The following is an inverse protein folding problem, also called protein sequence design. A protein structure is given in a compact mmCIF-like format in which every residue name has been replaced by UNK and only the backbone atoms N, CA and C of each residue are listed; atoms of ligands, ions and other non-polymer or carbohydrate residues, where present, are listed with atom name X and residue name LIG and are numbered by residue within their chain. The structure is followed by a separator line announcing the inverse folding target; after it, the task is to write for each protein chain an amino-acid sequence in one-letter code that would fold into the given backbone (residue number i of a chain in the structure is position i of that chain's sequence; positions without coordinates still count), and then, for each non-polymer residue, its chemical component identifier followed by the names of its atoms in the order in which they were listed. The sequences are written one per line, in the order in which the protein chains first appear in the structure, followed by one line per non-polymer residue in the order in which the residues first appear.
data_IF_106628700797
#
_entry.id   IF_106628700797
#
_cell.length_a   1.000
_cell.length_b   1.000
_cell.length_c   1.000
_cell.angle_alpha   90.00
_cell.angle_beta   90.00
_cell.angle_gamma   90.00
#
_symmetry.space_group_name_H-M   'P 1'
#
loop_
_entity.id
_entity.type
_entity.pdbx_description
1 polymer ?
#
# COMPACT_ATOMS: atom_id res chain seq x y z
N UNK A 1 -23.84 -11.31 -12.22
CA UNK A 1 -22.35 -10.14 -12.37
C UNK A 1 -21.47 -10.56 -12.80
N UNK A 2 -20.38 -9.85 -13.68
CA UNK A 2 -19.01 -10.82 -13.74
C UNK A 2 -18.39 -10.44 -12.45
N UNK A 3 -17.20 -10.57 -12.15
CA UNK A 3 -16.49 -10.37 -10.84
C UNK A 3 -15.53 -8.74 -11.32
N UNK A 4 -15.61 -8.27 -10.52
CA UNK A 4 -14.33 -6.84 -10.34
C UNK A 4 -13.27 -7.64 -10.80
N UNK A 5 -12.17 -6.92 -11.87
CA UNK A 5 -11.24 -7.38 -12.31
C UNK A 5 -10.35 -6.11 -11.26
N UNK A 6 -9.12 -6.87 -10.16
CA UNK A 6 -8.46 -5.99 -9.54
C UNK A 6 -7.41 -5.88 -9.57
N UNK A 7 -6.32 -5.25 -10.26
CA UNK A 7 -4.83 -5.18 -10.13
C UNK A 7 -4.35 -5.03 -9.11
N UNK A 8 -3.41 -6.20 -8.88
CA UNK A 8 -2.40 -6.05 -7.60
C UNK A 8 -0.66 -5.59 -8.26
N UNK A 9 -0.26 -4.69 -7.40
CA UNK A 9 1.36 -4.26 -8.38
C UNK A 9 1.94 -5.51 -7.31
N UNK A 10 3.01 -5.76 -8.04
CA UNK A 10 4.09 -6.87 -8.09
C UNK A 10 5.22 -6.46 -7.65
N UNK A 11 6.13 -7.41 -7.26
CA UNK A 11 7.84 -6.95 -6.60
C UNK A 11 8.67 -7.49 -7.90
N UNK A 12 9.44 -6.61 -8.20
CA UNK A 12 10.82 -7.03 -9.23
C UNK A 12 11.93 -7.83 -8.73
N UNK A 13 12.28 -8.86 -8.43
CA UNK A 13 12.95 -9.53 -7.50
C UNK A 13 14.09 -11.20 -8.16
N UNK A 14 14.68 -11.11 -7.76
CA UNK A 14 16.00 -12.32 -8.39
C UNK A 14 15.33 -13.90 -7.33
N UNK A 15 14.28 -14.14 -8.65
CA UNK A 15 13.81 -15.09 -8.38
C UNK A 15 14.45 -16.58 -8.90
N UNK A 16 14.42 -17.98 -8.36
CA UNK A 16 14.77 -18.99 -8.53
C UNK A 16 13.34 -19.97 -8.90
N UNK A 17 13.81 -20.53 -9.88
CA UNK A 17 13.22 -21.77 -10.16
C UNK A 17 13.68 -22.67 -11.38
N UNK A 18 13.65 -24.17 -10.75
CA UNK A 18 14.41 -24.99 -11.32
C UNK A 18 15.56 -24.81 -10.92
N UNK A 19 16.37 -24.70 -12.55
CA UNK A 19 17.87 -24.40 -12.42
C UNK A 19 18.09 -22.99 -13.11
N UNK A 20 16.98 -21.89 -13.04
CA UNK A 20 17.36 -20.74 -13.55
C UNK A 20 16.98 -19.82 -11.96
N UNK A 21 18.30 -18.41 -12.14
CA UNK A 21 17.91 -17.32 -11.10
C UNK A 21 17.72 -16.19 -11.56
N UNK A 22 16.87 -15.79 -12.04
CA UNK A 22 17.02 -14.75 -13.18
C UNK A 22 15.64 -13.28 -12.09
N UNK A 23 15.69 -12.45 -12.78
CA UNK A 23 14.49 -10.89 -12.18
C UNK A 23 13.25 -11.81 -13.15
N UNK A 24 12.12 -11.69 -11.94
CA UNK A 24 11.02 -11.71 -12.17
C UNK A 24 9.89 -11.16 -11.36
N UNK A 25 8.95 -10.66 -12.02
CA UNK A 25 8.01 -10.34 -10.85
C UNK A 25 7.21 -10.66 -10.76
N UNK A 26 7.15 -10.99 -9.29
CA UNK A 26 6.44 -11.60 -7.85
C UNK A 26 5.58 -11.12 -7.17
N UNK A 27 4.72 -12.09 -6.90
CA UNK A 27 3.79 -11.27 -5.31
C UNK A 27 3.67 -12.54 -4.68
N UNK A 28 3.64 -12.04 -3.30
CA UNK A 28 2.83 -12.69 -2.26
C UNK A 28 1.60 -13.47 -2.71
N UNK A 29 1.03 -14.58 -2.64
CA UNK A 29 0.14 -15.61 -3.20
C UNK A 29 -0.97 -15.04 -1.88
N UNK A 30 -1.03 -14.40 -0.54
CA UNK A 30 -1.67 -13.56 0.12
C UNK A 30 -2.60 -12.17 -0.79
N UNK A 31 -2.09 -11.33 -1.75
CA UNK A 31 -2.70 -10.78 -2.10
C UNK A 31 -4.32 -11.44 -2.84
N UNK A 32 -3.32 -12.48 -3.90
CA UNK A 32 -4.55 -12.85 -4.58
C UNK A 32 -5.67 -13.61 -4.25
N UNK A 33 -5.31 -13.84 -3.04
CA UNK A 33 -6.29 -14.89 -2.58
C UNK A 33 -7.43 -14.38 -1.72
N UNK A 34 -6.82 -13.05 -1.02
CA UNK A 34 -7.77 -12.15 -0.40
C UNK A 34 -8.77 -11.36 -1.78
N UNK A 35 -8.33 -10.80 -2.97
CA UNK A 35 -8.90 -10.45 -3.87
C UNK A 35 -10.41 -11.62 -3.98
N UNK A 36 -9.35 -12.92 -4.41
CA UNK A 36 -10.44 -14.06 -4.94
C UNK A 36 -11.43 -14.74 -3.57
N UNK A 37 -11.27 -14.31 -2.23
CA UNK A 37 -12.12 -14.85 -1.43
C UNK A 37 -13.04 -13.60 -1.46
N UNK A 38 -12.67 -12.36 -1.49
CA UNK A 38 -13.61 -11.15 -1.45
C UNK A 38 -14.92 -11.00 -2.75
N UNK A 39 -14.16 -11.82 -3.77
CA UNK A 39 -15.28 -12.17 -4.99
C UNK A 39 -14.74 -11.23 -6.36
N UNK A 40 -13.62 -10.96 -5.87
CA UNK A 40 -12.60 -10.23 -6.73
C UNK A 40 -12.46 -10.92 -8.46
N UNK A 41 -11.59 -10.84 -9.29
CA UNK A 41 -11.08 -11.45 -10.05
C UNK A 41 -9.39 -10.45 -10.15
N UNK A 42 -8.19 -11.55 -9.41
CA UNK A 42 -7.04 -10.31 -9.26
C UNK A 42 -5.90 -11.25 -10.80
N UNK A 43 -5.26 -9.83 -11.03
CA UNK A 43 -4.59 -9.70 -11.82
C UNK A 43 -3.45 -8.91 -11.67
N UNK A 44 -2.05 -9.89 -11.65
CA UNK A 44 -0.60 -9.14 -11.33
C UNK A 44 -0.17 -8.38 -12.25
N UNK A 45 0.33 -7.33 -12.01
CA UNK A 45 0.46 -6.11 -12.78
C UNK A 45 2.28 -5.70 -12.50
N UNK A 46 3.03 -5.98 -13.49
CA UNK A 46 4.75 -5.88 -13.31
C UNK A 46 5.21 -4.44 -13.47
N UNK A 47 5.81 -3.80 -12.25
CA UNK A 47 5.90 -2.46 -12.61
C UNK A 47 6.80 -2.30 -14.01
N UNK A 48 6.53 -2.06 -14.79
CA UNK A 48 7.03 -1.89 -16.42
C UNK A 48 7.32 -0.36 -16.10
N UNK A 49 6.73 0.43 -17.62
CA UNK A 49 7.14 1.82 -17.67
C UNK A 49 5.60 2.59 -16.76
N UNK A 50 5.73 3.49 -16.37
CA UNK A 50 4.81 4.52 -16.04
C UNK A 50 3.81 4.82 -17.26
N UNK A 51 4.30 4.48 -18.51
CA UNK A 51 3.15 5.09 -19.76
C UNK A 51 2.48 4.04 -19.68
N UNK A 52 2.34 2.86 -18.82
CA UNK A 52 1.51 1.80 -19.15
C UNK A 52 0.32 1.98 -17.59
N UNK A 53 0.61 2.94 -16.82
CA UNK A 53 -0.15 2.99 -15.80
C UNK A 53 -1.87 3.73 -16.56
N UNK A 54 -2.37 4.27 -16.96
CA UNK A 54 -3.00 4.99 -17.71
C UNK A 54 -4.09 3.94 -18.90
N UNK A 55 -3.07 2.80 -19.15
CA UNK A 55 -3.45 1.71 -19.76
C UNK A 55 -4.26 0.84 -19.24
N UNK A 56 -3.34 0.42 -17.90
CA UNK A 56 -4.27 -0.79 -16.81
C UNK A 56 -5.62 0.29 -16.31
N UNK A 57 -4.93 1.23 -15.99
CA UNK A 57 -6.93 1.63 -15.07
C UNK A 57 -7.96 1.78 -15.82
N UNK A 58 -7.27 2.02 -17.10
CA UNK A 58 -9.01 1.87 -18.19
C UNK A 58 -9.14 0.68 -18.14
N UNK A 59 -8.86 -0.76 -17.79
CA UNK A 59 -9.34 -2.01 -18.01
C UNK A 59 -9.57 -2.50 -16.32
N UNK A 60 -8.99 -2.16 -15.56
CA UNK A 60 -9.16 -2.63 -14.04
C UNK A 60 -10.40 -1.59 -13.21
N UNK A 61 -11.08 -2.51 -12.61
CA UNK A 61 -12.20 -2.04 -11.54
C UNK A 61 -11.85 -1.52 -10.40
N UNK A 62 -10.67 -2.35 -10.06
CA UNK A 62 -9.78 -1.35 -9.13
C UNK A 62 -8.10 -2.21 -8.87
N UNK A 63 -7.42 -1.36 -7.94
CA UNK A 63 -6.10 -1.50 -7.60
C UNK A 63 -6.19 -2.14 -6.37
N UNK A 64 -4.52 -2.67 -5.92
CA UNK A 64 -4.30 -2.90 -4.82
C UNK A 64 -2.90 -2.41 -5.45
N UNK A 65 -2.04 -1.58 -4.11
CA UNK A 65 -0.47 -0.81 -4.12
C UNK A 65 -0.28 -2.33 -3.25
N UNK A 66 0.64 -3.10 -3.60
CA UNK A 66 1.11 -4.07 -2.57
C UNK A 66 2.52 -3.21 -1.88
N UNK A 67 2.39 -3.57 -0.45
CA UNK A 67 3.56 -3.74 0.35
C UNK A 67 4.74 -4.17 -0.07
N UNK A 68 5.77 -3.97 0.39
CA UNK A 68 7.29 -4.16 0.19
C UNK A 68 8.10 -2.79 0.81
N UNK A 69 9.32 -3.08 0.21
CA UNK A 69 10.61 -2.23 0.48
C UNK A 69 9.88 -0.91 0.84
N UNK A 70 11.25 -0.29 0.58
CA UNK A 70 10.85 1.83 1.38
C UNK A 70 10.97 1.97 -0.14
N UNK A 71 10.25 3.08 -0.31
CA UNK A 71 10.11 4.24 -0.91
C UNK A 71 11.36 4.98 -1.35
N UNK A 72 11.66 5.24 -2.61
CA UNK A 72 13.00 6.03 -2.76
C UNK A 72 12.93 7.50 -2.17
N UNK A 73 13.61 7.75 -1.02
CA UNK A 73 13.76 9.46 -0.72
C UNK A 73 13.56 10.27 -1.34
N UNK A 74 14.51 10.09 -2.41
CA UNK A 74 14.36 11.43 -3.79
C UNK A 74 13.17 11.87 -4.17
N UNK A 75 12.18 10.67 -4.25
CA UNK A 75 10.99 11.18 -4.70
C UNK A 75 10.18 12.28 -3.56
N UNK A 76 9.93 12.19 -2.52
CA UNK A 76 9.76 13.42 -1.90
C UNK A 76 10.76 14.03 -1.04
N UNK A 77 12.02 14.18 -2.01
CA UNK A 77 12.69 15.62 -1.79
C UNK A 77 13.63 15.54 -0.40
N UNK A 78 13.68 14.06 -0.04
CA UNK A 78 14.46 13.65 0.69
C UNK A 78 15.84 12.73 0.82
N UNK A 79 17.15 12.95 1.54
CA UNK A 79 17.85 12.01 1.33
C UNK A 79 18.15 10.64 1.96
N UNK A 80 18.25 9.89 1.69
CA UNK A 80 18.49 8.28 2.03
C UNK A 80 19.46 8.61 3.04
N UNK A 81 18.85 8.53 4.21
CA UNK A 81 19.59 8.67 6.09
C UNK A 81 20.85 7.05 6.33
N UNK A 82 21.82 7.74 5.92
CA UNK A 82 22.90 6.56 6.14
C UNK A 82 22.71 5.35 5.23
N UNK A 83 23.92 4.48 5.52
CA UNK A 83 24.60 3.41 4.69
C UNK A 83 22.36 2.81 4.88
N UNK A 84 22.11 1.56 3.82
CA UNK A 84 20.77 1.23 3.84
C UNK A 84 20.94 -0.01 5.36
N UNK A 85 20.17 0.41 6.47
CA UNK A 85 20.20 -0.69 7.67
C UNK A 85 19.77 -2.11 6.86
N UNK A 86 21.17 -2.75 7.34
CA UNK A 86 20.76 -4.36 6.85
C UNK A 86 19.25 -4.94 7.94
N UNK A 87 18.89 -4.66 8.04
CA UNK A 87 17.34 -4.79 8.69
C UNK A 87 16.50 -5.83 7.90
N UNK A 88 17.19 -6.15 6.68
CA UNK A 88 16.47 -6.94 6.18
C UNK A 88 15.07 -6.85 4.87
N UNK A 89 14.73 -5.69 5.26
CA UNK A 89 13.86 -4.90 4.27
C UNK A 89 14.33 -4.41 3.15
N UNK A 90 15.51 -4.17 2.73
CA UNK A 90 16.13 -4.18 1.14
C UNK A 90 15.64 -2.74 1.06
N UNK A 91 16.86 -2.23 -0.02
CA UNK A 91 16.43 -0.72 -0.83
C UNK A 91 15.30 -0.56 -1.70
N UNK A 92 15.44 1.03 -1.75
CA UNK A 92 14.35 1.49 -2.88
C UNK A 92 14.26 0.86 -3.84
N UNK A 93 12.96 0.91 -4.86
CA UNK A 93 13.59 0.24 -5.85
C UNK A 93 12.57 0.89 -7.06
N UNK A 94 13.67 2.00 -7.78
CA UNK A 94 13.15 2.98 -8.44
C UNK A 94 12.11 3.32 -9.44
N UNK A 95 12.41 1.44 -10.43
CA UNK A 95 11.55 1.41 -11.07
C UNK A 95 10.16 1.03 -10.80
N UNK A 96 9.87 0.54 -9.78
CA UNK A 96 8.68 0.21 -9.09
C UNK A 96 8.01 1.63 -8.75
N UNK A 97 8.80 2.13 -7.94
CA UNK A 97 8.15 3.37 -7.33
C UNK A 97 7.88 4.20 -8.29
N UNK A 98 8.56 4.55 -9.53
CA UNK A 98 7.82 5.41 -10.25
C UNK A 98 6.72 4.60 -11.13
N UNK A 99 6.61 3.01 -11.51
CA UNK A 99 5.66 2.90 -11.53
C UNK A 99 3.99 2.95 -10.81
N UNK A 100 4.03 2.76 -9.88
CA UNK A 100 3.51 2.75 -8.85
C UNK A 100 3.09 3.98 -8.60
N UNK A 101 3.68 5.09 -8.41
CA UNK A 101 3.15 6.63 -8.24
C UNK A 101 2.41 6.70 -9.09
N UNK A 102 2.45 6.53 -10.56
CA UNK A 102 2.19 6.74 -11.96
C UNK A 102 0.88 5.96 -11.71
N UNK A 103 0.72 5.16 -11.25
CA UNK A 103 -0.39 4.15 -11.00
C UNK A 103 -1.05 4.09 -9.93
N UNK A 104 -0.94 5.27 -9.28
CA UNK A 104 -1.96 5.61 -7.95
C UNK A 104 -2.66 6.71 -8.29
N UNK A 105 -1.50 8.14 -9.37
CA UNK A 105 -2.22 9.20 -9.92
C UNK A 105 -3.27 8.72 -10.74
N UNK A 106 -3.00 7.92 -11.75
CA UNK A 106 -4.11 7.93 -12.65
C UNK A 106 -5.18 6.85 -11.38
N UNK A 107 -5.32 5.99 -11.02
CA UNK A 107 -6.71 5.54 -10.30
C UNK A 107 -7.06 7.04 -9.54
N UNK A 108 -6.40 7.47 -9.20
CA UNK A 108 -7.74 8.63 -8.43
C UNK A 108 -7.83 9.89 -9.55
N UNK A 109 -7.26 10.13 -10.30
CA UNK A 109 -7.76 10.86 -11.50
C UNK A 109 -8.80 10.03 -12.08
N UNK A 110 -9.18 9.08 -12.15
CA UNK A 110 -10.14 8.05 -12.73
C UNK A 110 -10.78 7.86 -11.77
N UNK A 111 -10.80 7.89 -10.43
CA UNK A 111 -12.10 7.67 -9.57
C UNK A 111 -12.23 5.92 -9.45
N UNK A 112 -11.02 5.45 -9.66
CA UNK A 112 -10.68 4.06 -9.53
C UNK A 112 -10.13 3.61 -7.94
N UNK A 113 -11.44 2.64 -7.33
CA UNK A 113 -10.69 1.94 -6.03
C UNK A 113 -9.47 1.73 -5.39
N UNK A 114 -9.08 2.13 -4.77
CA UNK A 114 -7.41 1.59 -4.21
C UNK A 114 -7.19 1.73 -3.61
N UNK A 115 -6.80 0.32 -2.92
CA UNK A 115 -5.95 0.10 -1.31
C UNK A 115 -4.97 -0.13 -1.66
N UNK A 116 -4.09 0.93 -0.55
CA UNK A 116 -2.79 1.25 -0.32
C UNK A 116 -2.32 0.40 0.33
N UNK A 117 -1.79 -0.71 0.86
CA UNK A 117 -1.41 -1.68 1.67
C UNK A 117 0.57 -1.13 2.34
N UNK A 118 0.74 -1.15 3.55
CA UNK A 118 1.96 -1.01 4.05
C UNK A 118 2.86 0.38 2.91
N UNK A 119 4.10 -0.41 2.29
CA UNK A 119 4.79 0.79 1.08
C UNK A 119 3.54 1.25 0.64
N UNK A 120 2.79 0.33 -0.04
CA UNK A 120 1.43 0.88 -1.01
C UNK A 120 0.90 2.61 -0.48
N UNK A 121 0.32 2.71 1.04
CA UNK A 121 0.49 3.54 1.82
C UNK A 121 1.31 4.81 1.41
N UNK A 122 2.26 4.44 1.65
CA UNK A 122 3.27 5.44 1.34
C UNK A 122 3.58 6.07 0.11
N UNK A 123 3.46 5.28 -0.89
CA UNK A 123 3.73 5.63 -2.38
C UNK A 123 2.22 6.50 -2.67
N UNK A 124 1.01 6.19 -2.21
CA UNK A 124 -0.07 6.85 -2.15
C UNK A 124 -0.20 8.56 -1.97
N UNK A 125 0.73 8.02 -0.89
CA UNK A 125 0.96 9.39 0.56
C UNK A 125 1.99 10.48 -0.83
N UNK A 126 2.98 9.80 -0.95
CA UNK A 126 3.92 10.30 -2.00
C UNK A 126 3.42 10.33 -3.33
N UNK A 127 2.57 9.64 -4.14
CA UNK A 127 1.38 10.32 -5.40
C UNK A 127 0.83 11.62 -5.14
N UNK A 128 0.31 11.92 -4.01
CA UNK A 128 -0.07 13.11 -3.99
C UNK A 128 0.56 14.39 -3.11
N UNK A 129 1.79 14.19 -3.21
CA UNK A 129 3.24 15.35 -3.05
C UNK A 129 3.35 15.25 -1.25
N UNK A 130 2.99 14.24 -0.30
CA UNK A 130 3.22 13.48 0.90
C UNK A 130 4.19 13.85 1.27
N UNK A 131 5.24 13.69 2.54
CA UNK A 131 6.56 13.44 2.48
C UNK A 131 6.24 12.11 3.58
N UNK A 132 7.57 11.10 4.07
CA UNK A 132 7.49 10.02 4.74
C UNK A 132 8.47 10.62 5.77
N UNK A 133 9.15 10.21 6.95
CA UNK A 133 9.68 9.52 7.88
C UNK A 133 10.38 8.43 7.12
N UNK A 134 11.52 8.56 7.24
CA UNK A 134 12.37 7.52 6.63
C UNK A 134 13.37 7.02 7.56
N UNK A 135 13.42 7.13 9.02
CA UNK A 135 13.79 5.95 9.91
C UNK A 135 12.88 6.34 11.41
N UNK A 136 11.87 5.81 11.65
CA UNK A 136 10.84 5.50 12.16
C UNK A 136 11.36 5.27 13.82
N UNK A 137 12.10 4.33 13.76
CA UNK A 137 13.22 3.96 14.74
C UNK A 137 13.46 5.47 15.50
N UNK A 138 14.41 6.08 14.57
CA UNK A 138 15.34 7.21 15.35
C UNK A 138 13.84 8.46 15.75
N UNK A 139 13.32 8.38 15.01
CA UNK A 139 12.26 9.39 15.38
C UNK A 139 11.27 9.38 16.41
N UNK A 140 10.71 7.87 17.02
CA UNK A 140 9.53 7.57 18.12
C UNK A 140 10.81 6.87 19.18
N UNK A 141 11.89 6.09 18.80
CA UNK A 141 12.45 5.88 20.29
C UNK A 141 12.69 4.64 20.33
N UNK A 142 12.24 4.02 19.28
CA UNK A 142 11.40 2.43 19.43
C UNK A 142 10.85 1.51 18.13
N UNK A 143 11.21 0.04 18.63
CA UNK A 143 11.46 -0.55 17.40
C UNK A 143 9.98 -1.47 17.31
N UNK A 144 8.86 -0.46 17.85
CA UNK A 144 7.61 -2.00 17.82
C UNK A 144 6.73 -1.57 16.70
N UNK A 145 7.11 -1.01 15.66
CA UNK A 145 6.50 -0.62 14.20
C UNK A 145 7.23 -1.98 13.47
N UNK A 146 8.27 -1.97 13.48
CA UNK A 146 9.05 -3.26 12.79
C UNK A 146 8.17 -4.63 13.23
N UNK A 147 8.30 -5.07 14.45
CA UNK A 147 8.27 -6.01 14.91
C UNK A 147 7.19 -6.96 15.78
N UNK A 148 6.31 -5.46 16.10
CA UNK A 148 5.57 -5.69 17.63
C UNK A 148 3.69 -5.78 16.88
N UNK A 149 3.15 -6.44 17.63
CA UNK A 149 1.54 -6.38 17.44
C UNK A 149 1.04 -5.18 18.31
N UNK A 150 -0.24 -4.32 17.76
CA UNK A 150 -0.24 -3.24 18.59
C UNK A 150 -1.54 -2.88 17.52
N UNK A 151 -2.39 -2.11 18.83
CA UNK A 151 -3.50 -1.82 18.28
C UNK A 151 -3.47 -0.13 17.66
N UNK A 152 -4.52 -0.25 16.98
CA UNK A 152 -4.78 1.11 16.13
C UNK A 152 -6.56 1.40 16.20
N UNK A 153 -5.80 3.11 16.86
CA UNK A 153 -7.24 3.57 16.45
C UNK A 153 -7.95 4.39 15.37
N UNK A 154 -9.20 3.89 14.76
CA UNK A 154 -9.91 3.97 13.26
C UNK A 154 -10.94 5.34 13.61
N UNK A 155 -11.04 6.13 12.57
CA UNK A 155 -12.40 6.89 12.69
C UNK A 155 -13.13 5.81 11.88
N UNK A 156 -14.31 5.64 13.22
CA UNK A 156 -15.36 4.95 12.28
C UNK A 156 -16.38 5.60 11.31
N UNK A 157 -15.72 7.00 11.28
CA UNK A 157 -16.77 7.90 9.99
C UNK A 157 -16.20 7.61 8.78
N UNK A 158 -14.83 6.85 8.56
CA UNK A 158 -14.01 6.60 7.51
C UNK A 158 -14.07 5.52 6.53
N UNK A 159 -13.77 5.34 5.47
CA UNK A 159 -14.51 4.03 4.40
C UNK A 159 -13.28 3.01 5.28
N UNK A 160 -12.20 3.25 5.46
CA UNK A 160 -11.20 2.20 6.60
C UNK A 160 -12.33 1.76 7.81
N UNK A 161 -12.69 2.58 8.90
CA UNK A 161 -13.50 2.45 9.66
C UNK A 161 -14.75 1.75 9.76
N UNK A 162 -15.29 1.67 8.83
CA UNK A 162 -16.93 1.80 8.06
C UNK A 162 -16.80 -0.12 7.81
N UNK A 163 -15.69 -0.37 7.49
CA UNK A 163 -14.88 -1.62 7.08
C UNK A 163 -14.22 -2.41 8.76
N UNK A 164 -13.68 -1.81 8.91
CA UNK A 164 -13.07 -2.15 10.44
C UNK A 164 -13.00 -2.46 11.58
N UNK A 165 -14.04 -1.03 11.84
CA UNK A 165 -14.75 -0.79 13.22
C UNK A 165 -13.47 0.50 14.27
N UNK A 166 -13.55 0.71 15.37
CA UNK A 166 -13.10 1.91 15.58
C UNK A 166 -11.99 1.26 16.22
N UNK A 167 -11.38 0.13 16.20
CA UNK A 167 -10.15 -0.86 16.41
C UNK A 167 -9.56 -1.22 15.39
N UNK A 168 -8.25 -1.56 15.35
CA UNK A 168 -7.63 -3.29 15.06
C UNK A 168 -6.69 -3.47 15.44
N UNK A 169 -6.64 -4.87 15.89
CA UNK A 169 -5.43 -5.24 16.09
C UNK A 169 -4.30 -5.74 15.06
N UNK A 170 -2.96 -5.06 15.25
CA UNK A 170 -2.22 -5.24 13.75
C UNK A 170 -1.13 -6.03 14.47
N UNK A 171 0.07 -6.08 13.47
CA UNK A 171 1.31 -6.71 13.32
C UNK A 171 1.74 -5.69 13.00
N UNK A 172 2.82 -4.54 12.97
CA UNK A 172 3.87 -4.00 12.15
C UNK A 172 4.60 -4.56 12.10
N UNK A 173 5.10 -4.13 10.31
CA UNK A 173 5.96 -4.54 9.85
C UNK A 173 6.56 -3.41 8.80
N UNK A 174 6.80 -2.07 9.51
CA UNK A 174 7.48 -1.07 8.89
C UNK A 174 8.23 0.29 9.51
N UNK A 175 9.19 0.90 8.78
CA UNK A 175 10.26 1.29 9.36
C UNK A 175 9.77 2.94 8.71
N UNK A 176 9.03 3.35 7.80
CA UNK A 176 8.90 4.40 7.48
C UNK A 176 7.51 4.96 7.69
N UNK A 177 7.13 6.00 8.15
CA UNK A 177 5.60 6.24 8.16
C UNK A 177 5.52 7.58 7.68
N UNK A 178 4.11 8.18 7.56
CA UNK A 178 3.51 9.68 7.03
C UNK A 178 4.51 10.59 8.04
N UNK A 179 4.60 11.19 7.07
CA UNK A 179 5.57 12.42 8.06
C UNK A 179 4.33 14.06 7.48
N UNK A 180 3.96 14.20 6.37
CA UNK A 180 3.18 15.36 6.25
C UNK A 180 2.21 14.16 4.98
N UNK A 181 1.01 14.56 5.16
CA UNK A 181 0.04 14.33 4.22
C UNK A 181 -0.06 14.46 3.34
N UNK A 182 -0.36 13.58 1.64
CA UNK A 182 -0.36 14.85 0.47
C UNK A 182 -1.63 15.13 0.14
N UNK A 183 -1.92 15.80 -0.79
CA UNK A 183 -2.86 16.61 -1.26
C UNK A 183 -4.47 15.64 -0.89
N UNK A 184 -5.24 16.36 -0.18
CA UNK A 184 -6.62 15.74 -0.27
C UNK A 184 -6.75 14.15 0.80
N UNK A 185 -5.15 13.89 0.85
CA UNK A 185 -5.33 13.11 1.99
C UNK A 185 -6.03 13.59 3.29
N UNK A 186 -6.27 12.35 4.85
CA UNK A 186 -6.50 12.30 5.76
C UNK A 186 -6.06 11.34 6.23
N UNK A 187 -5.48 11.38 7.55
CA UNK A 187 -5.41 10.39 8.74
C UNK A 187 -6.47 10.00 9.12
N UNK A 188 -6.62 8.72 9.13
CA UNK A 188 -8.04 8.20 9.49
C UNK A 188 -7.77 7.22 10.41
N UNK A 189 -6.29 6.75 11.15
CA UNK A 189 -6.13 6.20 12.15
C UNK A 189 -4.73 5.91 12.32
N UNK A 190 -4.22 6.01 13.92
CA UNK A 190 -3.19 6.06 14.73
C UNK A 190 -2.89 5.15 15.41
N UNK A 191 -1.87 4.90 15.67
CA UNK A 191 -1.29 4.01 16.68
C UNK A 191 -1.16 4.56 18.05
N UNK A 192 -0.83 4.34 19.21
CA UNK A 192 -0.86 4.99 20.61
C UNK A 192 0.30 6.02 20.89
N UNK A 193 1.07 5.77 20.00
CA UNK A 193 2.39 7.19 19.82
C UNK A 193 2.05 8.22 19.12
N UNK A 194 0.73 8.51 18.19
CA UNK A 194 0.21 9.00 16.77
C UNK A 194 0.98 8.74 15.89
N UNK A 195 1.58 7.81 15.49
CA UNK A 195 1.97 7.73 14.37
C UNK A 195 0.73 7.36 13.07
N UNK A 196 0.89 7.92 11.86
CA UNK A 196 -0.36 7.66 11.20
C UNK A 196 -0.44 6.42 10.78
N UNK A 197 -1.49 5.51 11.16
CA UNK A 197 -1.56 3.71 10.37
C UNK A 197 -2.36 3.97 9.41
N UNK A 198 -3.52 4.12 8.89
CA UNK A 198 -4.24 5.16 7.99
C UNK A 198 -5.00 6.16 7.48
N UNK A 199 -4.68 6.24 5.70
CA UNK A 199 -5.06 7.48 5.29
C UNK A 199 -6.26 7.16 4.49
N UNK A 200 -6.97 8.38 4.39
CA UNK A 200 -8.28 8.56 3.01
C UNK A 200 -7.58 9.74 2.15
N UNK A 201 -8.43 9.38 1.12
CA UNK A 201 -8.88 10.76 -0.06
C UNK A 201 -9.95 11.13 0.06
N UNK A 202 -10.26 11.89 0.54
CA UNK A 202 -11.34 12.70 0.50
C UNK A 202 -11.76 13.18 -1.07
N UNK A 203 -13.27 12.68 -1.31
CA UNK A 203 -14.43 12.98 -1.99
C UNK A 203 -14.01 11.61 -3.45
N UNK A 204 -12.76 10.91 -3.06
CA UNK A 204 -12.82 9.73 -4.28
C UNK A 204 -13.79 8.98 -3.21
N UNK A 205 -14.29 7.76 -4.69
CA UNK A 205 -15.33 6.51 -4.40
C UNK A 205 -14.66 6.05 -3.00
N UNK A 206 -13.45 5.09 -3.52
CA UNK A 206 -12.46 4.62 -2.59
C UNK A 206 -10.99 4.44 -2.53
N UNK A 207 -10.34 5.51 -1.89
CA UNK A 207 -8.96 5.49 -1.90
C UNK A 207 -8.69 5.45 -0.32
N UNK A 208 -8.23 3.97 0.03
CA UNK A 208 -7.76 4.00 1.32
C UNK A 208 -6.19 3.48 1.62
N UNK A 209 -5.31 3.78 2.36
CA UNK A 209 -4.12 3.76 2.43
C UNK A 209 -4.21 3.29 4.10
N UNK A 210 -3.40 1.71 4.22
CA UNK A 210 -3.27 1.22 5.59
C UNK A 210 -1.85 0.79 6.10
N UNK A 211 -1.06 1.00 7.09
CA UNK A 211 0.34 0.50 7.43
C UNK A 211 0.10 -1.05 7.44
N UNK A 212 -0.79 -1.72 8.13
CA UNK A 212 -0.78 -2.93 8.62
C UNK A 212 -0.70 -3.89 7.12
N UNK A 213 -1.15 -4.81 7.30
CA UNK A 213 -1.44 -6.26 6.10
C UNK A 213 -2.57 -7.11 5.94
N UNK A 214 -3.73 -6.22 5.81
CA UNK A 214 -4.96 -7.27 5.70
C UNK A 214 -4.88 -8.44 5.00
N UNK A 215 -4.23 -8.37 4.26
CA UNK A 215 -3.88 -9.88 3.29
C UNK A 215 -3.69 -10.93 4.04
N UNK A 216 -2.72 -10.40 5.02
CA UNK A 216 -2.20 -11.78 6.04
C UNK A 216 -2.85 -12.53 6.68
N UNK A 217 -4.25 -11.85 6.91
CA UNK A 217 -4.95 -11.89 8.13
C UNK A 217 -6.17 -13.00 8.14
N UNK A 218 -6.86 -13.06 8.86
CA UNK A 218 -8.29 -14.08 8.54
C UNK A 218 -9.05 -12.74 8.52
N UNK A 219 -8.78 -11.53 8.96
CA UNK A 219 -9.75 -10.18 8.60
C UNK A 219 -9.34 -9.94 7.10
N UNK A 220 -10.19 -9.71 6.22
CA UNK A 220 -10.46 -9.53 4.99
C UNK A 220 -11.48 -7.97 4.95
N UNK A 221 -11.99 -7.87 5.55
CA UNK A 221 -13.15 -6.94 5.42
C UNK A 221 -12.61 -5.41 4.37
N UNK A 222 -11.32 -5.16 4.78
CA UNK A 222 -10.80 -3.90 3.69
C UNK A 222 -10.77 -4.36 2.19
N UNK A 223 -10.32 -5.59 2.18
CA UNK A 223 -10.73 -6.19 0.75
C UNK A 223 -11.31 -6.03 0.11
N UNK A 224 -12.65 -6.59 0.95
CA UNK A 224 -13.93 -6.55 0.94
C UNK A 224 -14.71 -5.43 0.06
N UNK A 225 -14.79 -4.57 1.37
CA UNK A 225 -15.03 -2.96 0.88
C UNK A 225 -14.30 -2.34 -0.45
N UNK A 226 -12.91 -2.53 -0.67
CA UNK A 226 -12.41 -2.77 -2.26
C UNK A 226 -13.30 -3.21 -3.60
N UNK A 227 -13.57 -4.35 -2.80
CA UNK A 227 -14.27 -5.29 -4.25
C UNK A 227 -15.22 -4.88 -4.03
N UNK A 228 -16.39 -4.44 -3.33
CA UNK A 228 -17.89 -3.67 -3.17
C UNK A 228 -17.51 -2.55 -3.62
N UNK A 229 -16.89 -1.53 -3.73
CA UNK A 229 -16.87 -0.44 -4.11
C UNK A 229 -16.16 -0.60 -5.79
N UNK A 230 -15.78 -1.34 -6.23
CA UNK A 230 -15.30 -1.53 -7.90
C UNK A 230 -16.69 -2.29 -8.02
N UNK A 231 -17.84 -2.34 -7.80
CA UNK A 231 -18.74 -2.87 -8.22
C UNK A 231 -19.82 -1.63 -8.90
N UNK A 232 -20.23 -1.77 -9.86
CA UNK A 232 -21.00 -1.23 -11.20
C UNK A 232 -22.49 -0.37 -10.19
#
# INVERSE_FOLDING_TARGET
MARPIVGITTYLEAARWGTWVREAAISPQAYARAVEKSGGAPVLLPPLSPVSAGDYIRRLDAVILAGGVEVDPALYGEVAAGEPDDDGFGGPQPQRDRFETALAQAAVEADVPLLAISRGMHVLNVAQGGTLITSLRESVGHNRHATAAHVVTVSVSSKGGKAVGDRAEVTGAHHQAVRRLGTGLIAVAWADDQIVEAVELQGHRFAVGVQWHPERGADNRLVEALVDAARP
#
